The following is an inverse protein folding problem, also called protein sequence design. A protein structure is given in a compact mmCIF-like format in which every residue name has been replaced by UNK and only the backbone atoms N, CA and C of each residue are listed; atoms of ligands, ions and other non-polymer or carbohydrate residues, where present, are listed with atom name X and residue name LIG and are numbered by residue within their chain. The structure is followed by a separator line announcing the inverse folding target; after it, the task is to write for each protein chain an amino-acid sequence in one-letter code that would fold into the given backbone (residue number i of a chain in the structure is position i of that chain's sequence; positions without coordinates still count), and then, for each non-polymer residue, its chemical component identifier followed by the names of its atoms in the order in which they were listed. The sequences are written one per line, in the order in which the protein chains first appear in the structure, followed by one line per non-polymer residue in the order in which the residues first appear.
data_IF_514173124827
#
_entry.id   IF_514173124827
#
_cell.length_a   1.000
_cell.length_b   1.000
_cell.length_c   1.000
_cell.angle_alpha   90.00
_cell.angle_beta   90.00
_cell.angle_gamma   90.00
#
_symmetry.space_group_name_H-M   'P 1'
#
loop_
_entity.id
_entity.type
_entity.pdbx_description
1 polymer ?
#
# COMPACT_ATOMS: atom_id res chain seq x y z
N UNK A 1 69.09 21.89 3.17
CA UNK A 1 67.82 21.42 2.99
C UNK A 1 67.13 22.25 2.94
N UNK A 2 66.26 22.64 1.78
CA UNK A 2 65.78 23.35 1.11
C UNK A 2 63.94 23.43 1.13
N UNK A 3 63.86 25.05 0.95
CA UNK A 3 62.48 25.44 1.31
C UNK A 3 61.50 25.44 0.16
N UNK A 4 61.40 24.16 -0.17
CA UNK A 4 60.59 24.01 -1.44
C UNK A 4 59.66 22.83 -1.10
N UNK A 5 59.94 22.15 -0.22
CA UNK A 5 58.72 21.11 0.10
C UNK A 5 57.85 21.24 1.19
N UNK A 6 57.62 22.11 1.34
CA UNK A 6 56.16 22.80 1.83
C UNK A 6 55.49 23.35 1.37
N UNK A 7 55.20 23.57 0.04
CA UNK A 7 54.19 24.74 -1.02
C UNK A 7 53.31 23.21 -1.26
N UNK A 8 54.30 21.92 -1.26
CA UNK A 8 52.91 20.69 -1.80
C UNK A 8 51.61 20.15 -1.58
N UNK A 9 51.52 20.92 -0.32
CA UNK A 9 49.85 20.46 0.70
C UNK A 9 48.75 20.90 0.53
N UNK A 10 48.92 22.31 -0.45
CA UNK A 10 47.96 23.27 0.04
C UNK A 10 46.92 23.06 -1.63
N UNK A 11 46.70 22.31 -2.32
CA UNK A 11 46.43 21.79 -3.54
C UNK A 11 45.22 20.67 -3.81
N UNK A 12 45.18 20.00 -2.52
CA UNK A 12 43.95 18.86 -3.25
C UNK A 12 42.85 19.06 -2.34
N UNK A 13 42.02 19.76 -3.55
CA UNK A 13 40.73 20.75 -3.32
C UNK A 13 39.79 18.83 -2.93
N UNK A 14 39.19 19.02 -2.07
CA UNK A 14 38.00 17.92 -2.29
C UNK A 14 37.12 17.66 -3.60
N UNK A 15 37.59 16.65 -4.04
CA UNK A 15 36.36 16.20 -5.35
C UNK A 15 35.51 15.77 -4.58
N UNK A 16 34.71 16.84 -5.05
CA UNK A 16 32.81 17.12 -4.26
C UNK A 16 32.58 15.69 -5.47
N UNK A 17 31.86 14.74 -4.88
CA UNK A 17 31.59 13.63 -5.20
C UNK A 17 29.82 14.01 -5.72
N UNK A 18 30.32 14.44 -7.23
CA UNK A 18 28.58 14.87 -7.92
C UNK A 18 28.20 13.03 -7.54
N UNK A 19 26.77 13.62 -7.06
CA UNK A 19 25.94 12.72 -6.40
C UNK A 19 25.28 11.99 -7.87
N UNK A 20 25.76 11.03 -8.27
CA UNK A 20 25.21 10.42 -9.55
C UNK A 20 23.45 10.32 -9.56
N UNK A 21 23.13 11.69 -10.20
CA UNK A 21 21.66 10.90 -10.03
C UNK A 21 21.26 9.75 -10.78
N UNK A 22 21.21 8.87 -9.75
CA UNK A 22 20.60 7.54 -10.45
C UNK A 22 19.00 7.52 -10.74
N UNK A 23 19.31 7.47 -12.79
CA UNK A 23 18.32 7.57 -13.57
C UNK A 23 17.49 6.65 -12.84
N UNK A 24 16.05 7.25 -12.50
CA UNK A 24 14.94 6.62 -11.87
C UNK A 24 14.47 5.34 -12.81
N UNK A 25 14.80 4.31 -12.43
CA UNK A 25 14.55 2.76 -13.14
C UNK A 25 13.08 2.82 -13.67
N UNK A 26 12.99 2.84 -15.36
CA UNK A 26 11.70 2.77 -15.68
C UNK A 26 10.48 1.99 -15.12
N UNK A 27 9.29 2.72 -14.74
CA UNK A 27 8.16 2.22 -14.02
C UNK A 27 7.63 1.09 -15.27
N UNK A 28 7.83 -0.16 -14.54
CA UNK A 28 6.89 -1.54 -15.91
C UNK A 28 5.89 -1.86 -15.41
N UNK A 29 4.60 -2.27 -15.88
CA UNK A 29 3.37 -2.25 -15.91
C UNK A 29 3.75 -3.57 -14.70
N UNK A 30 4.31 -4.72 -14.36
CA UNK A 30 4.66 -5.57 -13.28
C UNK A 30 4.92 -5.34 -12.34
N UNK A 31 5.74 -4.03 -12.01
CA UNK A 31 6.13 -3.66 -10.71
C UNK A 31 4.67 -2.82 -10.12
N UNK A 32 4.36 -2.13 -11.33
CA UNK A 32 3.29 -1.23 -10.57
C UNK A 32 1.82 -2.12 -9.90
N UNK A 33 1.28 -3.46 -10.64
CA UNK A 33 0.77 -4.50 -10.07
C UNK A 33 0.60 -5.01 -8.95
N UNK A 34 2.62 -5.04 -8.41
CA UNK A 34 2.97 -5.75 -7.58
C UNK A 34 2.69 -4.60 -6.30
N UNK A 35 2.74 -3.28 -6.28
CA UNK A 35 2.43 -1.62 -5.98
C UNK A 35 1.20 -2.21 -5.16
N UNK A 36 0.42 -2.42 -6.59
CA UNK A 36 -1.19 -2.62 -6.53
C UNK A 36 -2.03 -3.50 -5.50
N UNK A 37 -1.12 -4.80 -6.11
CA UNK A 37 -1.89 -5.57 -4.98
C UNK A 37 -1.57 -5.57 -3.17
N UNK A 38 -0.15 -5.11 -3.52
CA UNK A 38 0.41 -4.58 -1.87
C UNK A 38 -1.00 -3.59 -0.67
N UNK A 39 -1.03 -2.15 -1.55
CA UNK A 39 -2.69 -1.20 -1.60
C UNK A 39 -3.58 -2.65 -0.90
N UNK A 40 -4.21 -2.99 -2.04
CA UNK A 40 -4.74 -4.01 -1.81
C UNK A 40 -4.92 -5.07 -0.50
N UNK A 41 -3.71 -5.83 -0.62
CA UNK A 41 -3.89 -6.81 0.45
C UNK A 41 -3.57 -6.27 1.82
N UNK A 42 -3.07 -5.19 1.99
CA UNK A 42 -3.48 -4.36 2.94
C UNK A 42 -4.76 -3.42 3.45
N UNK A 43 -5.33 -3.03 2.49
CA UNK A 43 -6.88 -2.07 2.48
C UNK A 43 -7.80 -4.04 2.98
N UNK A 44 -8.06 -3.38 4.46
CA UNK A 44 -8.95 -4.06 5.19
C UNK A 44 -10.69 -4.41 4.31
N UNK A 45 -11.33 -3.18 3.80
CA UNK A 45 -12.46 -3.00 2.79
C UNK A 45 -12.35 -3.67 1.58
N UNK A 46 -10.98 -4.31 1.48
CA UNK A 46 -10.90 -5.25 0.18
C UNK A 46 -11.05 -6.95 0.59
N UNK A 47 -12.18 -7.50 0.35
CA UNK A 47 -12.57 -9.15 0.34
C UNK A 47 -12.08 -9.73 -0.24
N UNK A 48 -11.85 -9.65 -1.70
CA UNK A 48 -11.39 -10.24 -2.62
C UNK A 48 -11.02 -9.65 -3.60
N UNK A 49 -9.71 -10.28 -4.36
CA UNK A 49 -9.18 -10.22 -5.45
C UNK A 49 -8.75 -11.24 -6.68
N UNK A 50 -9.04 -10.75 -7.86
CA UNK A 50 -9.00 -12.42 -8.51
C UNK A 50 -8.99 -11.59 -10.26
N UNK A 51 -8.28 -11.93 -11.26
CA UNK A 51 -8.29 -11.84 -12.29
C UNK A 51 -9.54 -12.54 -12.74
N UNK A 52 -10.33 -11.46 -13.56
CA UNK A 52 -11.95 -11.72 -14.29
C UNK A 52 -11.83 -12.91 -14.72
N UNK A 53 -12.61 -13.92 -14.74
CA UNK A 53 -13.20 -14.77 -15.52
C UNK A 53 -13.86 -14.81 -17.04
N UNK A 54 -14.30 -13.68 -17.25
CA UNK A 54 -15.16 -13.25 -18.85
C UNK A 54 -14.60 -11.56 -19.00
N UNK A 55 -14.93 -11.55 -20.19
CA UNK A 55 -14.87 -9.90 -20.45
C UNK A 55 -16.27 -9.13 -20.16
N UNK A 56 -15.63 -8.01 -19.88
CA UNK A 56 -17.26 -7.47 -19.68
C UNK A 56 -17.98 -6.40 -20.97
N UNK A 57 -18.54 -6.34 -20.82
CA UNK A 57 -19.54 -5.22 -22.15
C UNK A 57 -19.31 -3.86 -21.71
N UNK A 58 -19.31 -2.79 -22.01
CA UNK A 58 -19.98 -1.21 -21.69
C UNK A 58 -19.93 -0.98 -23.20
N UNK A 59 -21.37 0.05 -22.76
CA UNK A 59 -21.78 0.79 -23.60
C UNK A 59 -21.50 2.32 -23.95
N UNK A 60 -20.66 2.44 -25.10
CA UNK A 60 -20.90 4.11 -25.64
C UNK A 60 -21.32 4.20 -26.81
N UNK A 61 -22.12 5.24 -26.11
CA UNK A 61 -23.26 5.69 -26.95
C UNK A 61 -23.86 4.22 -28.23
N UNK A 62 -24.09 4.53 -29.06
CA UNK A 62 -24.28 3.11 -30.21
C UNK A 62 -23.35 2.14 -30.20
N UNK A 63 -22.10 2.05 -29.16
CA UNK A 63 -21.43 1.30 -29.66
C UNK A 63 -21.15 0.09 -28.51
N UNK A 64 -21.10 -1.26 -28.00
CA UNK A 64 -20.92 -2.10 -27.45
C UNK A 64 -19.20 -2.21 -27.04
N UNK A 65 -18.37 -1.91 -26.07
CA UNK A 65 -16.72 -2.35 -25.97
C UNK A 65 -16.61 -3.52 -25.16
N UNK A 66 -16.14 -4.65 -25.79
CA UNK A 66 -15.58 -5.75 -25.36
C UNK A 66 -14.38 -5.52 -24.46
N UNK A 67 -14.19 -5.43 -23.03
CA UNK A 67 -12.89 -5.90 -22.35
C UNK A 67 -13.14 -6.77 -21.39
N UNK A 68 -11.43 -7.03 -21.09
CA UNK A 68 -11.25 -7.85 -19.88
C UNK A 68 -9.84 -7.00 -19.09
N UNK A 69 -10.81 -6.84 -18.01
CA UNK A 69 -10.24 -6.20 -16.91
C UNK A 69 -9.05 -7.24 -16.29
N UNK A 70 -7.99 -6.23 -15.89
CA UNK A 70 -6.82 -6.85 -14.78
C UNK A 70 -6.71 -7.95 -13.77
N UNK A 71 -7.96 -7.08 -12.73
CA UNK A 71 -8.65 -7.33 -11.70
C UNK A 71 -10.14 -7.28 -11.58
N UNK A 72 -10.92 -8.13 -10.73
CA UNK A 72 -12.13 -7.93 -10.48
C UNK A 72 -11.64 -7.58 -8.85
N UNK A 73 -12.11 -6.90 -7.79
CA UNK A 73 -12.09 -6.25 -6.54
C UNK A 73 -13.54 -6.26 -5.76
N UNK A 74 -13.41 -7.24 -5.04
CA UNK A 74 -14.83 -6.76 -3.70
C UNK A 74 -14.39 -6.01 -3.05
N UNK A 75 -15.08 -5.31 -2.66
CA UNK A 75 -14.87 -4.18 -1.68
C UNK A 75 -16.27 -3.92 -0.62
N UNK A 76 -16.59 -4.02 0.33
CA UNK A 76 -17.98 -3.48 1.10
C UNK A 76 -19.30 -4.38 0.19
N UNK A 77 -19.11 -5.42 0.05
CA UNK A 77 -19.73 -6.52 -0.88
C UNK A 77 -19.90 -6.46 -2.20
N UNK A 78 -19.85 -4.80 -3.12
CA UNK A 78 -19.77 -4.82 -4.18
C UNK A 78 -18.68 -4.86 -5.01
N UNK A 79 -18.73 -5.14 -6.40
CA UNK A 79 -17.64 -5.72 -6.92
C UNK A 79 -17.10 -4.74 -8.46
N UNK A 80 -16.30 -4.79 -8.57
CA UNK A 80 -15.36 -3.51 -9.05
C UNK A 80 -14.64 -4.20 -10.05
N UNK A 81 -14.51 -3.79 -11.79
CA UNK A 81 -13.89 -3.65 -12.37
C UNK A 81 -12.44 -3.06 -12.60
N UNK A 82 -11.37 -3.23 -12.62
CA UNK A 82 -9.85 -2.74 -12.10
C UNK A 82 -8.86 -2.99 -13.49
N UNK A 83 -8.39 -1.64 -14.05
CA UNK A 83 -7.17 -2.07 -15.11
C UNK A 83 -5.98 -0.98 -14.26
N UNK A 84 -4.86 -2.18 -14.48
CA UNK A 84 -3.26 -0.85 -13.62
C UNK A 84 -2.50 -0.69 -14.63
N UNK A 85 -2.75 0.44 -14.87
CA UNK A 85 -2.38 1.39 -16.52
C UNK A 85 -0.90 2.20 -16.24
N UNK A 86 0.30 2.24 -17.13
CA UNK A 86 1.30 2.99 -16.50
C UNK A 86 1.07 4.21 -17.29
N UNK A 87 1.59 5.36 -16.97
CA UNK A 87 1.69 7.07 -17.87
C UNK A 87 1.83 6.80 -19.10
N UNK A 88 2.69 5.61 -19.35
CA UNK A 88 2.79 5.36 -20.86
C UNK A 88 1.20 4.75 -21.95
N UNK A 89 1.27 4.01 -20.90
CA UNK A 89 0.19 3.28 -21.57
C UNK A 89 -1.45 3.89 -21.62
N UNK A 90 -1.97 4.96 -20.95
CA UNK A 90 -2.64 6.16 -20.85
C UNK A 90 -2.37 7.37 -21.85
N UNK A 91 -0.77 7.45 -22.19
CA UNK A 91 -0.98 8.33 -23.35
C UNK A 91 -0.93 7.64 -24.57
N UNK A 92 -0.89 6.40 -24.64
CA UNK A 92 -0.98 5.36 -25.75
C UNK A 92 -2.82 5.48 -26.73
N UNK A 93 -3.52 5.53 -25.32
CA UNK A 93 -5.00 4.93 -25.34
C UNK A 93 -5.78 5.95 -24.71
N UNK A 94 -5.35 7.25 -24.76
CA UNK A 94 -6.11 8.25 -23.90
C UNK A 94 -7.90 8.16 -23.98
N UNK A 95 -8.02 8.27 -25.37
CA UNK A 95 -9.82 8.30 -25.59
C UNK A 95 -10.09 6.46 -25.11
N UNK A 96 -9.57 5.63 -24.75
CA UNK A 96 -10.08 4.16 -24.36
C UNK A 96 -9.80 4.48 -22.95
N UNK A 97 -9.34 4.61 -22.00
CA UNK A 97 -9.16 5.35 -20.76
C UNK A 97 -9.90 6.13 -20.46
N UNK A 98 -10.02 7.19 -20.62
CA UNK A 98 -11.04 8.38 -20.84
C UNK A 98 -12.63 7.64 -21.14
N UNK A 99 -12.97 6.74 -22.45
CA UNK A 99 -14.09 5.90 -22.63
C UNK A 99 -14.52 5.15 -21.44
N UNK A 100 -13.72 4.14 -20.58
CA UNK A 100 -13.73 3.50 -19.87
C UNK A 100 -13.79 3.70 -18.40
N UNK A 101 -12.72 4.31 -17.84
CA UNK A 101 -12.76 5.33 -16.02
C UNK A 101 -14.13 5.92 -16.38
N UNK A 102 -14.79 5.39 -14.52
CA UNK A 102 -16.08 5.89 -14.21
C UNK A 102 -17.43 5.33 -15.03
N UNK A 103 -17.07 4.00 -15.80
CA UNK A 103 -18.15 3.62 -16.58
C UNK A 103 -18.50 2.50 -15.93
N UNK A 104 -19.66 1.74 -16.20
CA UNK A 104 -20.08 0.43 -15.45
C UNK A 104 -20.91 -0.36 -16.46
N UNK A 105 -20.58 -1.15 -16.39
CA UNK A 105 -20.25 -2.97 -17.34
C UNK A 105 -21.73 -3.19 -17.79
N UNK A 106 -22.12 -3.70 -18.47
CA UNK A 106 -23.89 -4.49 -19.04
C UNK A 106 -24.44 -4.76 -17.70
N UNK A 107 -23.30 -5.93 -17.00
CA UNK A 107 -23.49 -6.49 -15.76
C UNK A 107 -23.97 -5.76 -14.59
N UNK A 108 -24.04 -4.43 -14.47
CA UNK A 108 -23.63 -3.61 -13.55
C UNK A 108 -22.21 -3.53 -13.04
N UNK A 109 -21.12 -3.62 -13.18
CA UNK A 109 -19.65 -3.65 -12.22
C UNK A 109 -19.37 -3.25 -12.94
N UNK A 110 -18.94 -1.06 -11.48
CA UNK A 110 -17.86 -0.10 -12.09
C UNK A 110 -16.97 -0.40 -12.61
N UNK A 111 -16.25 0.29 -13.31
CA UNK A 111 -14.62 0.27 -14.30
C UNK A 111 -14.05 1.45 -13.28
N UNK A 112 -12.79 0.96 -13.10
CA UNK A 112 -11.70 2.02 -12.69
C UNK A 112 -10.48 1.79 -13.29
N UNK A 113 -9.76 2.83 -13.46
CA UNK A 113 -8.36 2.79 -13.88
C UNK A 113 -7.42 3.36 -12.89
N UNK A 114 -6.41 2.36 -12.11
CA UNK A 114 -5.14 2.68 -11.22
C UNK A 114 -4.19 3.01 -11.85
N UNK A 115 -3.62 3.90 -11.93
CA UNK A 115 -2.64 4.66 -12.02
C UNK A 115 -1.18 4.81 -10.96
N UNK A 116 0.16 4.47 -11.40
CA UNK A 116 1.32 5.09 -10.85
C UNK A 116 1.05 6.32 -9.87
N UNK A 117 0.62 7.50 -10.22
CA UNK A 117 -0.31 8.25 -9.02
C UNK A 117 -0.89 7.94 -8.12
N UNK A 118 -2.47 7.23 -8.37
CA UNK A 118 -2.88 6.99 -7.84
C UNK A 118 -2.55 5.47 -6.40
N UNK A 119 -1.92 5.06 -7.46
CA UNK A 119 -1.59 3.55 -6.58
C UNK A 119 -0.02 3.98 -5.54
N UNK A 120 0.68 4.49 -6.03
CA UNK A 120 2.01 5.23 -5.03
C UNK A 120 1.70 6.90 -4.75
N UNK A 121 0.33 6.81 -4.27
CA UNK A 121 -0.03 8.28 -3.34
C UNK A 121 1.25 8.19 -2.34
N UNK A 122 1.70 9.20 -1.84
CA UNK A 122 2.28 9.50 -0.34
C UNK A 122 1.38 10.53 0.29
N UNK A 123 1.67 10.34 1.47
CA UNK A 123 2.39 8.82 2.28
C UNK A 123 2.06 7.55 2.38
N UNK A 124 0.75 7.46 1.76
CA UNK A 124 -0.07 5.99 1.96
C UNK A 124 0.56 5.05 1.60
N UNK A 125 1.37 4.98 -0.21
CA UNK A 125 1.84 4.16 -0.08
C UNK A 125 3.22 3.76 0.22
N UNK A 126 4.32 4.61 0.87
CA UNK A 126 5.44 4.71 1.74
C UNK A 126 4.92 3.33 2.91
N UNK A 127 3.93 4.58 3.17
CA UNK A 127 3.16 3.83 4.91
C UNK A 127 2.70 2.49 5.18
N UNK A 128 2.35 1.94 3.99
CA UNK A 128 2.00 0.44 3.59
C UNK A 128 2.66 -0.49 3.29
N UNK A 129 3.74 -0.11 2.48
CA UNK A 129 5.69 -0.60 2.34
C UNK A 129 5.87 -1.07 3.80
N UNK A 130 5.93 -0.14 4.50
CA UNK A 130 6.39 -0.32 6.08
C UNK A 130 5.93 -1.02 7.04
N UNK A 131 4.47 -1.19 6.51
CA UNK A 131 3.47 -1.91 8.04
C UNK A 131 4.07 -3.47 6.98
N UNK A 132 3.84 -3.78 5.44
CA UNK A 132 3.78 -4.98 5.51
C UNK A 132 5.38 -5.63 5.08
N UNK A 133 6.16 -4.90 5.01
CA UNK A 133 7.43 -5.42 5.88
C UNK A 133 7.60 -6.15 6.89
N UNK A 134 6.60 -5.49 8.02
CA UNK A 134 6.14 -6.35 9.21
C UNK A 134 5.87 -7.86 9.21
N UNK A 135 4.92 -7.86 8.32
CA UNK A 135 3.91 -9.17 7.98
C UNK A 135 4.39 -10.33 8.50
N UNK A 136 5.43 -10.79 8.13
CA UNK A 136 6.52 -12.34 8.47
C UNK A 136 6.75 -11.91 10.10
N UNK A 137 6.51 -11.42 10.76
CA UNK A 137 7.47 -11.18 12.24
C UNK A 137 6.73 -11.70 13.07
N UNK A 138 7.15 -13.04 13.73
CA UNK A 138 6.36 -14.01 14.48
C UNK A 138 6.41 -13.23 15.47
N UNK A 139 4.65 -13.10 16.38
CA UNK A 139 3.88 -12.11 17.61
C UNK A 139 3.56 -13.39 17.96
N UNK A 140 4.24 -14.05 19.42
CA UNK A 140 3.46 -14.76 20.65
C UNK A 140 2.09 -14.58 20.83
N UNK A 141 1.59 -15.89 21.34
CA UNK A 141 0.48 -15.45 21.72
C UNK A 141 0.16 -14.60 23.26
N UNK A 142 1.33 -14.45 23.99
CA UNK A 142 1.24 -13.53 24.94
C UNK A 142 1.33 -12.42 24.70
N UNK A 143 2.10 -11.46 23.27
CA UNK A 143 2.21 -10.35 23.94
C UNK A 143 0.86 -9.70 22.03
N UNK A 144 0.21 -11.07 21.33
CA UNK A 144 -0.87 -10.95 20.72
C UNK A 144 -1.96 -10.46 21.96
N UNK A 145 -2.08 -11.03 23.57
CA UNK A 145 -3.11 -10.76 23.92
C UNK A 145 -2.90 -9.51 24.94
N UNK A 146 -1.53 -9.05 25.20
CA UNK A 146 -1.33 -8.29 25.75
C UNK A 146 -1.66 -6.88 24.97
N UNK A 147 -1.27 -6.81 23.68
CA UNK A 147 -1.31 -5.71 22.70
C UNK A 147 -2.82 -5.50 22.44
N UNK A 148 -3.64 -6.52 21.91
CA UNK A 148 -5.04 -6.24 21.78
C UNK A 148 -6.19 -6.08 23.48
N UNK A 149 -5.14 -6.72 24.10
CA UNK A 149 -5.93 -5.98 25.60
C UNK A 149 -5.98 -4.42 26.42
N UNK A 150 -4.91 -4.25 25.69
CA UNK A 150 -4.39 -3.12 25.80
C UNK A 150 -5.35 -2.10 25.11
N UNK A 151 -5.56 -2.09 24.30
CA UNK A 151 -6.01 -1.36 23.03
C UNK A 151 -7.69 -1.37 23.56
N UNK A 152 -8.17 -2.26 23.91
CA UNK A 152 -9.51 -2.42 24.43
C UNK A 152 -9.50 -1.95 25.65
N UNK A 153 -8.97 -1.83 26.59
CA UNK A 153 -8.68 -0.79 27.47
C UNK A 153 -8.81 0.73 27.22
N UNK A 154 -7.95 0.97 26.34
CA UNK A 154 -7.18 2.60 25.96
C UNK A 154 -7.70 2.94 24.95
N UNK A 155 -8.90 2.14 24.26
CA UNK A 155 -9.11 2.81 23.20
C UNK A 155 -8.07 2.87 21.58
N UNK A 156 -7.20 3.79 22.18
CA UNK A 156 -6.49 4.56 21.23
C UNK A 156 -5.11 4.65 21.86
N UNK A 157 -3.93 4.39 21.47
CA UNK A 157 -2.49 4.30 21.97
C UNK A 157 -1.42 4.65 20.76
N UNK A 158 -0.55 5.90 21.13
CA UNK A 158 0.75 5.55 20.68
C UNK A 158 1.40 4.54 19.82
N UNK A 159 2.12 4.41 18.68
CA UNK A 159 2.55 2.78 18.52
C UNK A 159 3.49 2.33 19.24
N UNK A 160 4.46 3.51 19.82
CA UNK A 160 5.54 3.54 20.56
C UNK A 160 4.82 2.72 22.61
N UNK A 161 4.35 3.59 22.70
CA UNK A 161 3.53 3.11 23.82
C UNK A 161 2.85 1.61 23.78
N UNK A 162 1.99 1.00 22.56
CA UNK A 162 1.81 0.19 22.29
C UNK A 162 3.09 -1.01 22.20
N UNK A 163 3.78 -0.78 21.56
CA UNK A 163 5.04 -1.19 21.34
C UNK A 163 5.86 -2.14 22.58
N UNK A 164 5.68 -1.51 23.85
CA UNK A 164 6.10 -1.23 25.35
C UNK A 164 5.54 -2.44 26.02
N UNK A 165 4.65 -3.11 25.46
CA UNK A 165 3.66 -3.74 26.35
C UNK A 165 4.09 -5.57 25.85
N UNK A 166 4.63 -4.70 24.67
CA UNK A 166 5.35 -6.47 24.27
C UNK A 166 6.80 -7.07 25.13
N UNK A 167 6.68 -8.53 25.18
CA UNK A 167 8.02 -9.00 26.07
C UNK A 167 8.37 -9.85 25.99
N UNK A 168 7.40 -10.72 24.43
CA UNK A 168 8.54 -11.64 24.09
C UNK A 168 9.49 -11.90 22.98
N UNK A 169 8.28 -10.50 22.09
CA UNK A 169 9.08 -10.33 20.22
C UNK A 169 10.46 -9.46 20.46
N UNK A 170 11.18 -9.63 19.54
CA UNK A 170 12.46 -8.90 19.80
C UNK A 170 12.40 -7.08 19.64
N UNK A 171 11.42 -6.85 18.30
CA UNK A 171 11.26 -5.93 17.82
C UNK A 171 9.51 -5.92 17.97
N UNK A 172 8.97 -4.70 19.06
CA UNK A 172 7.62 -4.40 19.42
C UNK A 172 6.87 -3.70 18.42
N UNK A 173 7.24 -2.90 17.81
CA UNK A 173 7.36 -1.76 16.85
C UNK A 173 7.06 -2.84 15.72
N UNK A 174 7.26 -3.61 15.28
CA UNK A 174 7.39 -4.73 14.17
C UNK A 174 6.26 -5.87 14.44
N UNK A 175 6.19 -6.40 15.99
CA UNK A 175 5.04 -7.20 16.61
C UNK A 175 3.42 -6.34 16.28
N UNK A 176 3.51 -4.78 16.68
CA UNK A 176 2.08 -4.13 16.32
C UNK A 176 1.90 -3.70 15.18
N UNK A 177 2.63 -3.71 14.09
CA UNK A 177 2.76 -3.32 12.83
C UNK A 177 2.32 -4.86 12.30
N UNK A 178 2.95 -6.21 12.25
CA UNK A 178 2.29 -7.11 12.25
C UNK A 178 0.85 -7.80 11.75
N UNK A 179 0.03 -6.81 13.45
CA UNK A 179 -0.85 -7.60 13.78
C UNK A 179 -1.79 -6.22 12.71
N UNK A 180 -1.55 -5.07 12.13
CA UNK A 180 -2.30 -4.25 11.25
C UNK A 180 -1.79 -5.22 10.39
N UNK A 181 -0.99 -5.94 9.70
CA UNK A 181 -1.18 -6.88 8.83
C UNK A 181 -2.42 -7.72 8.38
N UNK A 182 -2.45 -8.11 9.93
CA UNK A 182 -3.16 -9.21 10.52
C UNK A 182 -4.92 -8.70 10.35
N UNK A 183 -5.04 -7.33 10.01
CA UNK A 183 -6.35 -7.00 10.03
C UNK A 183 -6.79 -6.74 11.70
N UNK A 184 -6.17 -7.22 12.53
CA UNK A 184 -6.28 -6.63 14.30
C UNK A 184 -6.35 -5.45 14.82
N UNK A 185 -5.09 -5.01 14.37
CA UNK A 185 -4.72 -3.64 14.56
C UNK A 185 -5.23 -2.58 13.23
N UNK A 186 -5.89 -1.07 13.51
CA UNK A 186 -5.85 0.30 12.64
C UNK A 186 -4.67 0.86 13.06
N UNK A 187 -4.27 1.13 11.97
CA UNK A 187 -2.97 2.13 11.75
C UNK A 187 -3.65 3.26 11.13
N UNK A 188 -3.12 4.89 11.64
CA UNK A 188 -3.36 6.02 10.65
C UNK A 188 -2.44 5.96 9.79
N UNK A 189 -2.70 5.60 7.80
CA UNK A 189 -1.83 5.90 6.82
C UNK A 189 -2.09 6.97 6.12
N UNK A 190 -2.74 8.10 6.84
CA UNK A 190 -2.47 9.33 6.15
C UNK A 190 -1.60 10.43 6.11
N UNK A 191 -0.67 10.12 7.44
CA UNK A 191 0.87 9.97 7.71
C UNK A 191 2.02 9.17 7.71
N UNK A 192 3.23 9.63 7.47
CA UNK A 192 4.04 8.78 7.82
C UNK A 192 3.57 8.07 9.33
N UNK A 193 5.00 7.06 9.07
CA UNK A 193 4.56 6.25 10.77
C UNK A 193 6.06 6.86 11.42
N UNK A 194 5.56 7.29 12.25
CA UNK A 194 5.88 7.84 13.44
C UNK A 194 6.06 7.35 14.94
N UNK A 195 6.86 7.33 15.56
CA UNK A 195 6.59 6.75 17.22
C UNK A 195 5.19 7.19 18.18
N UNK A 196 5.18 8.23 17.44
CA UNK A 196 3.24 8.94 18.09
C UNK A 196 2.26 8.95 16.88
N UNK A 197 2.36 7.67 16.11
CA UNK A 197 1.43 7.14 15.13
C UNK A 197 0.32 6.56 16.18
N UNK A 198 -1.16 7.12 15.93
CA UNK A 198 -2.11 6.50 16.52
C UNK A 198 -2.17 5.10 15.88
N UNK A 199 -2.38 3.96 17.36
CA UNK A 199 -2.99 2.68 17.02
C UNK A 199 -4.39 2.45 17.46
N UNK A 200 -5.21 1.61 16.53
CA UNK A 200 -6.64 1.27 18.22
C UNK A 200 -6.74 -0.34 17.77
N UNK A 201 -7.53 -0.90 17.83
CA UNK A 201 -8.23 -2.12 17.87
C UNK A 201 -8.94 -2.10 16.98
N UNK A 202 -9.23 -2.94 15.85
CA UNK A 202 -9.83 -3.12 14.45
C UNK A 202 -11.43 -4.09 15.02
N UNK A 203 -12.06 -3.49 15.22
CA UNK A 203 -13.66 -3.96 15.58
C UNK A 203 -13.93 -4.23 14.70
N UNK A 204 -14.08 -6.02 13.87
CA UNK A 204 -14.74 -6.45 13.08
C UNK A 204 -16.29 -6.19 12.90
N UNK A 205 -16.95 -5.91 12.33
CA UNK A 205 -18.06 -5.88 12.20
C UNK A 205 -18.76 -6.72 12.67
N UNK A 206 -19.77 -6.58 14.04
CA UNK A 206 -20.15 -8.15 14.60
C UNK A 206 -21.34 -8.91 13.76
N UNK A 207 -20.96 -9.44 12.79
CA UNK A 207 -21.87 -10.49 12.25
C UNK A 207 -22.49 -11.40 13.22
N UNK A 208 -24.01 -11.03 13.68
CA UNK A 208 -24.23 -11.98 14.38
C UNK A 208 -24.27 -13.27 13.90
N UNK A 209 -23.70 -14.13 14.31
CA UNK A 209 -24.09 -15.65 13.97
C UNK A 209 -25.51 -16.67 13.97
N UNK A 210 -25.84 -15.61 14.70
CA UNK A 210 -27.77 -15.98 14.67
C UNK A 210 -28.72 -15.00 13.77
N UNK A 211 -28.04 -13.96 13.33
CA UNK A 211 -28.82 -13.68 12.18
C UNK A 211 -29.49 -14.59 11.29
N UNK A 212 -30.66 -15.28 11.17
CA UNK A 212 -31.31 -16.17 10.19
C UNK A 212 -32.35 -15.52 9.38
#
# INVERSE_FOLDING_TARGET
MSAQALLDLSSRRPATRRARKQAATPLTRNVLITDFLTICEFDPEVESLRAPAESAEFQFGDRTIEHVADFEIIRDGSSYLVDVVTDEDLMLHPMRAAALHGTTSADGRPFMIETAASIRAEPRFTTVRLIMACKRTPVTAGDRVRILHQLDETGAMKLVDCASTVMNTADGVAAVLALACEGLISVDISRPILPETQVRRRRLPYSDPFAF
#
